data_IF_973762716566
#
_entry.id   IF_973762716566
#
_cell.length_a   1.000
_cell.length_b   1.000
_cell.length_c   1.000
_cell.angle_alpha   90.00
_cell.angle_beta   90.00
_cell.angle_gamma   90.00
#
_symmetry.space_group_name_H-M   'P 1'
#
loop_
_entity.id
_entity.type
_entity.pdbx_description
1 polymer ?
#
# COMPACT_ATOMS: atom_id res chain seq x y z
N UNK A 1 9.32 -61.23 43.86
CA UNK A 1 10.03 -62.40 43.30
C UNK A 1 9.47 -62.28 42.07
N UNK A 2 9.95 -62.60 40.53
CA UNK A 2 9.61 -62.69 39.62
C UNK A 2 9.32 -64.62 39.29
N UNK A 3 8.09 -65.02 39.39
CA UNK A 3 7.56 -66.47 40.00
C UNK A 3 7.84 -67.26 38.93
N UNK A 4 8.60 -67.06 37.89
CA UNK A 4 8.95 -67.88 36.09
C UNK A 4 10.17 -67.24 35.76
N UNK A 5 11.01 -68.46 35.39
CA UNK A 5 12.31 -68.32 34.30
C UNK A 5 12.06 -67.45 32.94
N UNK A 6 11.05 -67.53 32.43
CA UNK A 6 10.34 -66.99 31.51
C UNK A 6 10.09 -65.55 31.15
N UNK A 7 9.24 -64.79 32.11
CA UNK A 7 9.33 -63.35 32.62
C UNK A 7 10.78 -63.07 33.02
N UNK A 8 11.68 -63.84 33.54
CA UNK A 8 12.99 -62.62 34.11
C UNK A 8 13.61 -62.58 33.07
N UNK A 9 13.55 -63.32 32.07
CA UNK A 9 14.13 -63.15 30.44
C UNK A 9 13.65 -62.10 29.86
N UNK A 10 12.34 -62.39 29.69
CA UNK A 10 11.46 -60.69 29.06
C UNK A 10 11.50 -59.86 29.45
N UNK A 11 11.89 -59.14 30.82
CA UNK A 11 12.24 -58.20 31.42
C UNK A 11 13.56 -58.07 31.21
N UNK A 12 14.38 -58.51 31.44
CA UNK A 12 15.84 -58.35 30.59
C UNK A 12 15.92 -57.93 29.72
N UNK A 13 15.13 -58.51 28.92
CA UNK A 13 15.50 -58.06 27.16
C UNK A 13 14.90 -56.27 26.92
N UNK A 14 13.51 -56.68 27.85
CA UNK A 14 13.28 -55.12 27.65
C UNK A 14 13.79 -53.73 28.14
N UNK A 15 14.48 -54.29 29.28
CA UNK A 15 15.42 -53.75 30.00
C UNK A 15 16.79 -53.29 28.87
N UNK A 16 17.48 -54.28 28.34
CA UNK A 16 17.90 -53.87 27.44
C UNK A 16 17.87 -53.60 25.79
N UNK A 17 16.65 -53.39 25.41
CA UNK A 17 16.30 -53.19 24.72
C UNK A 17 16.16 -51.11 24.66
N UNK A 18 16.01 -50.94 26.21
CA UNK A 18 15.30 -49.78 26.54
C UNK A 18 17.15 -48.85 26.81
N UNK A 19 17.66 -49.59 27.54
CA UNK A 19 19.31 -48.96 27.44
C UNK A 19 19.82 -48.85 26.33
N UNK A 20 19.64 -49.64 25.46
CA UNK A 20 20.08 -49.25 23.99
C UNK A 20 19.43 -47.99 23.09
N UNK A 21 18.36 -48.28 23.54
CA UNK A 21 17.89 -46.84 22.84
C UNK A 21 18.07 -45.25 23.58
N UNK A 22 17.90 -45.47 25.00
CA UNK A 22 19.18 -44.44 25.21
C UNK A 22 20.35 -44.20 25.37
N UNK A 23 20.96 -45.12 25.35
CA UNK A 23 22.83 -44.94 24.39
C UNK A 23 22.70 -44.57 23.69
N UNK A 24 21.50 -44.62 22.08
CA UNK A 24 21.85 -44.26 20.94
C UNK A 24 21.32 -43.04 20.82
N UNK A 25 19.87 -42.41 21.81
CA UNK A 25 19.77 -41.08 21.57
C UNK A 25 20.13 -40.18 22.79
N UNK A 26 21.28 -40.82 23.76
CA UNK A 26 22.87 -40.10 23.85
C UNK A 26 23.67 -39.62 23.39
N UNK A 27 24.28 -40.80 22.13
CA UNK A 27 24.84 -40.89 21.16
C UNK A 27 24.55 -39.73 20.37
N UNK A 28 23.18 -39.38 19.90
CA UNK A 28 22.71 -39.04 18.73
C UNK A 28 23.30 -37.49 18.77
N UNK A 29 22.76 -36.97 20.48
CA UNK A 29 22.87 -35.34 21.65
C UNK A 29 24.43 -34.87 21.52
N UNK A 30 25.29 -36.15 21.82
CA UNK A 30 26.50 -35.99 21.93
C UNK A 30 26.89 -35.35 20.14
N UNK A 31 26.68 -36.05 19.52
CA UNK A 31 27.17 -36.34 18.00
C UNK A 31 26.88 -34.58 17.41
N UNK A 32 25.15 -34.36 17.79
CA UNK A 32 24.50 -33.09 17.33
C UNK A 32 25.66 -31.64 18.19
N UNK A 33 25.65 -32.34 19.49
CA UNK A 33 26.73 -30.60 20.32
C UNK A 33 27.85 -30.84 20.03
N UNK A 34 28.54 -31.64 19.29
CA UNK A 34 29.80 -32.18 18.40
C UNK A 34 30.07 -31.29 17.39
N UNK A 35 28.74 -31.33 16.41
CA UNK A 35 28.41 -30.59 15.63
C UNK A 35 28.41 -29.36 15.78
N UNK A 36 27.62 -29.11 16.63
CA UNK A 36 27.41 -27.25 16.81
C UNK A 36 28.35 -26.81 17.25
N UNK A 37 29.26 -27.20 17.82
CA UNK A 37 30.84 -27.01 18.75
C UNK A 37 32.04 -27.25 17.83
N UNK A 38 31.74 -27.59 16.60
CA UNK A 38 33.21 -27.63 15.38
C UNK A 38 32.78 -26.23 15.26
N UNK A 39 34.39 -26.08 15.64
CA UNK A 39 34.58 -24.26 15.28
C UNK A 39 34.49 -23.69 13.36
N UNK A 40 34.23 -24.82 12.74
CA UNK A 40 34.25 -24.55 11.13
C UNK A 40 32.81 -24.41 10.85
N UNK A 41 31.90 -25.42 11.46
CA UNK A 41 30.31 -25.23 11.15
C UNK A 41 30.13 -23.67 11.98
N UNK A 42 30.50 -23.22 12.64
CA UNK A 42 30.06 -21.76 13.44
C UNK A 42 30.74 -20.84 12.60
N UNK A 43 31.99 -20.81 11.89
CA UNK A 43 32.38 -20.08 10.96
C UNK A 43 31.44 -19.99 9.66
N UNK A 44 31.29 -21.31 9.22
CA UNK A 44 30.10 -21.28 8.33
C UNK A 44 28.40 -20.51 8.17
N UNK A 45 28.34 -20.89 9.78
CA UNK A 45 26.98 -19.93 10.46
C UNK A 45 27.27 -18.51 9.90
N UNK A 46 27.98 -18.12 10.85
CA UNK A 46 28.54 -16.73 10.71
C UNK A 46 28.33 -16.12 9.16
N UNK A 47 29.31 -16.48 8.25
CA UNK A 47 29.24 -16.04 7.10
C UNK A 47 28.10 -16.29 6.34
N UNK A 48 27.19 -17.20 6.83
CA UNK A 48 25.82 -17.52 6.33
C UNK A 48 24.97 -16.15 6.94
N UNK A 49 24.98 -15.92 8.10
CA UNK A 49 24.09 -14.54 8.32
C UNK A 49 24.99 -13.58 7.86
N UNK A 50 25.91 -13.37 7.95
CA UNK A 50 26.39 -11.85 7.29
C UNK A 50 25.95 -11.98 6.08
N UNK A 51 26.58 -12.54 4.79
CA UNK A 51 25.23 -12.52 3.65
C UNK A 51 24.31 -12.40 3.60
N UNK A 52 23.58 -12.97 4.68
CA UNK A 52 22.15 -12.73 5.05
C UNK A 52 21.63 -11.03 5.19
N UNK A 53 22.47 -10.68 6.23
CA UNK A 53 22.53 -9.39 6.61
C UNK A 53 22.61 -8.39 5.67
N UNK A 54 23.87 -8.45 4.92
CA UNK A 54 24.27 -7.73 3.54
C UNK A 54 23.20 -7.63 2.26
N UNK A 55 22.12 -8.69 2.21
CA UNK A 55 21.64 -8.71 1.41
C UNK A 55 19.90 -7.86 1.65
N UNK A 56 19.58 -8.38 4.00
CA UNK A 56 18.77 -7.00 3.75
C UNK A 56 19.45 -5.80 4.11
N UNK A 57 19.95 -5.54 4.24
CA UNK A 57 20.63 -4.06 3.95
C UNK A 57 20.65 -3.52 2.58
N UNK A 58 20.85 -4.28 1.97
CA UNK A 58 20.76 -4.04 0.17
C UNK A 58 19.48 -3.91 -0.18
N UNK A 59 18.38 -4.85 0.37
CA UNK A 59 17.02 -4.55 -0.13
C UNK A 59 16.41 -3.11 0.91
N UNK A 60 16.95 -3.00 1.95
CA UNK A 60 16.59 -1.87 2.48
C UNK A 60 16.93 -0.82 1.81
N UNK A 61 18.06 -0.44 1.44
CA UNK A 61 18.94 0.52 0.76
C UNK A 61 18.20 0.50 -0.28
N UNK A 62 18.01 -0.12 -1.25
CA UNK A 62 16.96 -0.24 -2.52
C UNK A 62 15.34 0.35 -2.56
N UNK A 63 15.36 -0.08 -1.41
CA UNK A 63 13.54 0.56 -0.46
C UNK A 63 13.77 2.17 -0.80
N UNK A 64 14.74 2.78 0.38
CA UNK A 64 14.98 3.65 0.76
C UNK A 64 15.33 4.61 -0.58
N UNK A 65 16.26 4.02 -1.47
CA UNK A 65 16.51 4.94 -3.01
C UNK A 65 15.05 5.21 -3.92
N UNK A 66 14.70 3.85 -3.99
CA UNK A 66 13.24 4.01 -3.76
C UNK A 66 12.40 5.45 -4.39
N UNK A 67 12.38 4.79 -2.93
CA UNK A 67 11.12 6.31 -2.20
C UNK A 67 12.06 7.85 -2.17
N UNK A 68 12.81 7.80 -2.33
CA UNK A 68 13.88 9.46 -2.18
C UNK A 68 13.65 9.62 -4.22
N UNK A 69 13.70 8.45 -4.82
CA UNK A 69 13.78 8.67 -6.25
C UNK A 69 11.90 8.69 -6.65
N UNK A 70 11.28 8.45 -5.96
CA UNK A 70 9.86 8.53 -6.36
C UNK A 70 9.41 10.45 -5.65
N UNK A 71 10.03 10.90 -4.80
CA UNK A 71 9.90 11.85 -3.67
C UNK A 71 10.44 13.23 -5.06
N UNK A 72 11.43 13.08 -5.39
CA UNK A 72 12.67 14.03 -6.14
C UNK A 72 11.53 13.87 -7.81
N UNK A 73 11.24 13.15 -8.13
CA UNK A 73 10.18 13.09 -9.28
C UNK A 73 9.13 13.70 -9.40
N UNK A 74 8.52 13.38 -8.00
CA UNK A 74 7.27 14.05 -7.68
C UNK A 74 7.89 15.52 -7.54
N UNK A 75 9.06 16.09 -6.78
CA UNK A 75 8.88 17.54 -6.82
C UNK A 75 9.58 17.96 -8.20
N UNK A 76 10.28 17.52 -8.93
CA UNK A 76 10.71 18.00 -10.63
C UNK A 76 9.25 18.10 -11.12
N UNK A 77 8.33 17.03 -11.19
CA UNK A 77 6.90 17.19 -11.51
C UNK A 77 6.04 18.44 -11.17
N UNK A 78 5.94 19.08 -10.04
CA UNK A 78 5.58 20.39 -9.73
C UNK A 78 6.27 21.36 -10.50
N UNK A 79 7.47 21.31 -9.86
CA UNK A 79 8.63 22.39 -10.54
C UNK A 79 8.39 22.43 -11.97
N UNK A 80 7.99 21.74 -12.75
CA UNK A 80 7.91 21.88 -14.48
C UNK A 80 6.03 22.08 -14.31
N UNK A 81 5.23 21.44 -13.73
CA UNK A 81 4.00 22.53 -13.78
C UNK A 81 4.02 23.67 -13.14
N UNK A 82 4.37 24.12 -12.44
CA UNK A 82 4.57 25.30 -12.19
C UNK A 82 4.93 26.27 -13.27
N UNK A 83 6.21 26.13 -13.61
CA UNK A 83 7.14 26.52 -14.68
C UNK A 83 6.54 26.85 -16.12
N UNK A 84 6.07 25.75 -16.31
CA UNK A 84 4.50 25.47 -17.39
C UNK A 84 3.25 26.82 -16.73
N UNK A 85 2.62 26.96 -15.95
CA UNK A 85 2.09 27.39 -15.23
C UNK A 85 2.25 29.10 -15.35
N UNK A 86 3.52 29.68 -14.90
CA UNK A 86 4.40 30.72 -15.15
C UNK A 86 4.39 31.32 -16.87
N UNK A 87 4.97 30.45 -17.62
CA UNK A 87 5.23 30.81 -18.93
C UNK A 87 3.80 31.32 -19.23
N UNK A 88 2.21 30.17 -19.12
CA UNK A 88 1.30 30.31 -19.45
C UNK A 88 0.69 31.64 -19.16
N UNK A 89 1.28 32.12 -18.16
CA UNK A 89 0.78 33.47 -17.44
C UNK A 89 1.34 34.86 -17.92
N UNK A 90 2.35 34.49 -18.32
CA UNK A 90 3.46 35.34 -18.65
C UNK A 90 2.95 36.02 -20.88
N UNK A 91 2.74 34.72 -21.20
CA UNK A 91 1.99 34.31 -22.83
C UNK A 91 1.04 35.34 -22.52
N UNK A 92 -0.13 35.19 -21.77
CA UNK A 92 -1.16 36.01 -21.50
C UNK A 92 -1.51 37.21 -21.01
N UNK A 93 -0.28 37.31 -20.14
CA UNK A 93 0.37 38.94 -19.77
C UNK A 93 0.40 39.29 -20.89
N UNK A 94 1.38 39.13 -21.98
CA UNK A 94 1.96 39.59 -23.11
C UNK A 94 0.70 39.84 -24.01
N UNK A 95 0.00 39.33 -24.35
CA UNK A 95 -1.04 39.00 -25.16
C UNK A 95 -2.22 40.20 -24.69
N UNK A 96 -2.40 40.60 -23.24
CA UNK A 96 -3.36 41.46 -22.95
C UNK A 96 -2.87 42.70 -22.93
N UNK A 97 -1.39 42.79 -22.57
CA UNK A 97 -0.89 44.05 -23.27
C UNK A 97 -0.60 44.67 -24.98
N UNK A 98 -0.34 43.35 -25.69
CA UNK A 98 -0.14 43.71 -27.06
C UNK A 98 -1.96 44.35 -27.63
N UNK A 99 -2.96 43.51 -26.85
CA UNK A 99 -4.18 44.13 -26.97
C UNK A 99 -4.42 45.80 -26.58
N UNK A 100 -4.03 45.84 -25.46
CA UNK A 100 -4.10 47.00 -24.88
C UNK A 100 -3.46 48.59 -25.99
N UNK A 101 -2.36 48.16 -26.32
CA UNK A 101 -1.68 48.51 -27.14
C UNK A 101 -2.20 48.73 -28.55
N UNK A 102 -2.62 48.14 -29.05
CA UNK A 102 -3.70 48.14 -30.46
C UNK A 102 -4.73 48.97 -29.90
N UNK A 103 -5.70 48.87 -29.24
CA UNK A 103 -6.35 49.45 -28.60
C UNK A 103 -5.98 50.99 -28.22
N UNK A 104 -4.71 51.70 -27.73
CA UNK A 104 -4.87 52.60 -27.54
C UNK A 104 -4.36 53.57 -28.88
N UNK A 105 -3.76 52.54 -30.16
CA UNK A 105 -3.19 53.03 -31.48
C UNK A 105 -4.54 53.37 -32.16
N UNK A 106 -5.85 52.79 -31.91
CA UNK A 106 -6.95 52.79 -32.77
C UNK A 106 -7.64 54.08 -32.09
N UNK A 107 -7.52 54.87 -30.65
CA UNK A 107 -7.57 55.93 -30.65
C UNK A 107 -7.16 57.17 -31.00
N UNK A 108 -6.87 57.79 -32.65
CA UNK A 108 -6.75 58.41 -32.96
C UNK A 108 -7.81 58.67 -34.15
N UNK A 109 -8.89 59.87 -34.43
CA UNK A 109 -10.13 59.91 -35.12
C UNK A 109 -11.35 58.68 -35.26
N UNK A 110 -11.65 59.49 -33.85
CA UNK A 110 -13.58 59.57 -34.32
C UNK A 110 -14.71 60.15 -33.11
N UNK A 111 -14.54 61.30 -33.76
CA UNK A 111 -15.56 61.93 -32.05
C UNK A 111 -16.68 61.82 -33.26
N UNK A 112 -17.48 60.58 -33.10
CA UNK A 112 -18.67 60.48 -33.69
C UNK A 112 -19.77 60.90 -32.35
N UNK A 113 -19.62 62.25 -31.91
CA UNK A 113 -20.67 62.51 -30.85
C UNK A 113 -22.04 62.01 -30.91
N UNK A 114 -22.39 61.51 -29.57
CA UNK A 114 -23.67 60.40 -29.01
C UNK A 114 -24.76 61.33 -30.12
N UNK A 115 -25.47 60.11 -30.68
CA UNK A 115 -26.48 60.28 -31.94
C UNK A 115 -27.47 61.24 -30.75
N UNK A 116 -28.16 62.79 -30.96
CA UNK A 116 -29.00 63.48 -30.83
C UNK A 116 -30.78 62.51 -31.03
N UNK A 117 -30.99 62.30 -29.52
CA UNK A 117 -32.45 62.05 -29.85
C UNK A 117 -33.55 62.73 -29.37
N UNK A 118 -34.30 63.34 -30.46
CA UNK A 118 -35.07 64.00 -30.34
C UNK A 118 -36.55 64.30 -30.16
N UNK A 119 -37.35 63.86 -28.92
CA UNK A 119 -38.30 63.73 -28.59
C UNK A 119 -39.41 64.32 -29.35
N UNK A 120 -40.46 64.41 -30.40
CA UNK A 120 -41.66 64.97 -31.03
C UNK A 120 -42.37 64.20 -30.92
N UNK A 121 -43.14 64.75 -29.39
CA UNK A 121 -44.54 63.75 -29.09
C UNK A 121 -44.32 62.09 -28.92
N UNK A 122 -44.95 61.31 -29.44
CA UNK A 122 -45.07 59.76 -29.52
C UNK A 122 -44.10 59.21 -30.65
N UNK A 123 -43.76 59.44 -31.05
CA UNK A 123 -42.86 59.37 -32.27
C UNK A 123 -41.02 59.10 -32.15
N UNK A 124 -40.30 58.95 -32.29
CA UNK A 124 -39.14 58.66 -31.88
C UNK A 124 -38.25 58.48 -33.65
N UNK A 125 -37.54 59.59 -33.88
CA UNK A 125 -37.09 59.91 -35.24
C UNK A 125 -35.41 59.59 -34.79
N UNK A 126 -34.53 58.75 -35.60
CA UNK A 126 -33.17 58.48 -34.94
C UNK A 126 -32.41 59.09 -36.87
N UNK A 127 -31.45 60.18 -36.29
CA UNK A 127 -30.92 60.36 -37.62
C UNK A 127 -29.76 59.83 -37.35
N UNK A 128 -29.33 58.73 -37.80
CA UNK A 128 -28.14 58.95 -38.08
C UNK A 128 -27.52 59.38 -39.33
N UNK A 129 -26.29 60.23 -39.28
CA UNK A 129 -25.67 60.73 -40.55
C UNK A 129 -24.95 59.76 -41.16
N UNK A 130 -25.22 59.63 -42.34
CA UNK A 130 -24.27 58.16 -42.91
C UNK A 130 -22.97 58.04 -42.89
N UNK A 131 -22.39 56.81 -42.64
CA UNK A 131 -20.93 56.78 -42.58
C UNK A 131 -20.73 56.15 -44.08
N UNK A 132 -19.59 56.69 -44.70
CA UNK A 132 -19.09 56.12 -45.95
C UNK A 132 -19.51 54.92 -46.80
N UNK A 133 -19.53 54.69 -47.90
CA UNK A 133 -19.50 53.34 -48.47
C UNK A 133 -18.43 52.09 -48.47
N UNK A 134 -17.38 52.90 -48.04
CA UNK A 134 -15.81 52.35 -48.02
C UNK A 134 -15.43 50.89 -47.13
N UNK A 135 -16.11 50.88 -46.12
CA UNK A 135 -15.98 49.85 -45.23
C UNK A 135 -16.86 47.83 -45.91
N UNK A 136 -16.47 47.94 -47.16
CA UNK A 136 -17.13 47.09 -47.67
C UNK A 136 -15.88 46.22 -48.85
N UNK A 137 -14.71 46.12 -48.35
CA UNK A 137 -13.80 44.89 -48.84
C UNK A 137 -12.69 44.70 -48.39
N UNK A 138 -12.49 44.09 -46.66
CA UNK A 138 -11.47 43.41 -46.71
C UNK A 138 -12.01 42.09 -45.98
N UNK A 139 -12.48 40.63 -47.33
CA UNK A 139 -12.90 39.60 -47.60
C UNK A 139 -11.16 38.92 -47.37
N UNK A 140 -11.28 39.01 -45.81
CA UNK A 140 -9.93 37.49 -46.26
C UNK A 140 -10.52 36.43 -45.32
N UNK A 141 -10.27 35.17 -46.05
CA UNK A 141 -10.51 33.68 -45.56
C UNK A 141 -10.01 33.06 -44.40
N UNK A 142 -10.77 33.04 -43.71
CA UNK A 142 -10.20 32.41 -42.18
C UNK A 142 -11.33 30.61 -42.33
N UNK A 143 -10.43 29.38 -42.85
CA UNK A 143 -10.78 28.44 -42.51
C UNK A 143 -11.02 27.96 -40.80
N UNK A 144 -11.82 28.19 -40.63
CA UNK A 144 -11.81 27.67 -39.25
C UNK A 144 -11.96 26.24 -38.79
N UNK A 145 -10.73 25.59 -38.85
CA UNK A 145 -10.58 24.28 -38.95
C UNK A 145 -11.94 23.34 -37.64
N UNK A 146 -12.87 22.90 -37.72
CA UNK A 146 -14.25 22.98 -36.38
C UNK A 146 -13.42 21.52 -35.91
N UNK A 147 -13.01 22.10 -34.45
CA UNK A 147 -12.26 20.61 -33.59
C UNK A 147 -13.35 20.03 -33.19
N UNK A 148 -14.22 19.18 -32.79
CA UNK A 148 -15.33 18.70 -32.79
C UNK A 148 -14.98 17.81 -31.07
N UNK A 149 -15.19 19.25 -30.10
CA UNK A 149 -15.05 18.47 -29.03
C UNK A 149 -16.80 18.27 -28.22
N UNK A 150 -16.63 16.88 -28.11
CA UNK A 150 -17.99 16.78 -27.51
C UNK A 150 -18.08 17.43 -25.99
N UNK A 151 -19.06 17.80 -26.11
CA UNK A 151 -19.36 17.97 -24.60
C UNK A 151 -20.21 17.24 -24.37
N UNK A 152 -20.25 16.57 -23.28
CA UNK A 152 -20.94 15.03 -22.36
C UNK A 152 -21.42 15.99 -21.36
N UNK A 153 -22.89 16.78 -21.37
CA UNK A 153 -24.13 17.16 -20.52
C UNK A 153 -23.38 16.81 -19.00
N UNK A 154 -22.88 17.19 -18.45
CA UNK A 154 -23.12 17.06 -17.28
C UNK A 154 -24.65 17.33 -16.05
N UNK A 155 -25.43 16.72 -15.81
CA UNK A 155 -26.61 16.51 -15.14
C UNK A 155 -26.29 16.72 -13.46
N UNK A 156 -25.90 18.05 -12.81
CA UNK A 156 -26.27 18.28 -11.06
C UNK A 156 -27.54 17.91 -10.54
N UNK A 157 -27.34 16.80 -10.08
CA UNK A 157 -28.05 16.09 -9.20
C UNK A 157 -27.57 16.95 -7.65
N UNK A 158 -28.13 18.07 -7.52
CA UNK A 158 -27.86 18.07 -6.06
C UNK A 158 -28.49 17.24 -4.81
N UNK A 159 -28.48 16.41 -4.60
CA UNK A 159 -28.65 16.21 -2.72
C UNK A 159 -27.40 16.00 -2.00
N UNK A 160 -28.09 16.95 -0.53
CA UNK A 160 -26.78 16.87 0.67
C UNK A 160 -27.22 15.79 1.20
N UNK A 161 -26.36 14.43 1.54
CA UNK A 161 -26.32 13.53 2.54
C UNK A 161 -24.74 13.50 2.94
N UNK A 162 -24.55 14.15 4.02
CA UNK A 162 -23.55 14.25 4.55
C UNK A 162 -23.18 13.00 5.48
N UNK A 163 -22.39 12.11 4.53
CA UNK A 163 -21.48 11.91 5.42
C UNK A 163 -20.23 11.44 4.49
N UNK A 164 -18.94 11.70 4.80
CA UNK A 164 -17.66 11.76 3.67
C UNK A 164 -17.16 10.74 4.10
N UNK A 165 -17.33 9.37 2.89
CA UNK A 165 -16.11 8.38 3.11
C UNK A 165 -14.96 8.16 3.21
N UNK A 166 -14.06 7.75 4.11
CA UNK A 166 -12.82 8.31 4.47
C UNK A 166 -11.86 7.98 2.62
N UNK A 167 -10.66 8.69 2.32
CA UNK A 167 -10.10 8.55 1.55
C UNK A 167 -9.62 6.93 0.92
N UNK A 168 -10.00 6.44 -0.40
CA UNK A 168 -9.41 5.23 -0.41
C UNK A 168 -7.75 5.26 -0.69
N UNK A 169 -7.40 4.11 -0.07
CA UNK A 169 -6.16 3.90 0.03
C UNK A 169 -5.66 3.85 -1.81
N UNK A 170 -4.72 3.86 -1.73
CA UNK A 170 -4.15 3.14 -3.80
C UNK A 170 -4.31 1.91 -3.23
N UNK A 171 -4.97 1.46 -3.77
CA UNK A 171 -5.26 0.01 -4.41
C UNK A 171 -4.12 -0.97 -4.47
N UNK A 172 -4.50 -1.72 -3.17
CA UNK A 172 -3.39 -3.27 -3.62
C UNK A 172 -3.56 -3.60 -4.97
N UNK A 173 -2.19 -4.35 -5.72
CA UNK A 173 -2.41 -4.69 -6.77
C UNK A 173 -3.35 -5.88 -6.59
N UNK A 174 -4.73 -5.46 -6.64
CA UNK A 174 -5.71 -6.56 -6.90
C UNK A 174 -5.81 -7.43 -8.35
N UNK A 175 -4.47 -7.13 -9.03
CA UNK A 175 -3.78 -8.00 -10.06
C UNK A 175 -3.82 -9.69 -10.18
N UNK A 176 -4.32 -10.12 -8.80
CA UNK A 176 -4.52 -11.91 -8.38
C UNK A 176 -5.74 -12.40 -8.19
N UNK A 177 -7.00 -11.24 -8.09
CA UNK A 177 -8.32 -11.80 -8.00
C UNK A 177 -8.71 -12.42 -9.07
N UNK A 178 -8.27 -11.98 -10.42
CA UNK A 178 -8.36 -12.22 -11.68
C UNK A 178 -8.43 -14.01 -12.10
N UNK A 179 -7.51 -14.24 -11.38
CA UNK A 179 -6.87 -15.69 -11.41
C UNK A 179 -7.56 -16.61 -10.48
N UNK A 180 -8.15 -16.33 -9.52
CA UNK A 180 -8.54 -17.38 -8.51
C UNK A 180 -9.45 -18.14 -8.99
N UNK A 181 -9.74 -19.27 -8.80
CA UNK A 181 -11.18 -20.08 -9.50
C UNK A 181 -12.34 -19.59 -9.20
N UNK A 182 -13.32 -19.16 -9.81
CA UNK A 182 -14.58 -18.44 -9.74
C UNK A 182 -15.54 -18.96 -8.21
N UNK A 183 -14.53 -19.32 -7.03
CA UNK A 183 -15.43 -19.69 -6.06
C UNK A 183 -14.25 -19.60 -4.52
N UNK A 184 -13.07 -19.10 -4.65
CA UNK A 184 -12.35 -18.80 -3.82
C UNK A 184 -12.75 -18.00 -2.67
N UNK A 185 -12.88 -18.60 -1.16
CA UNK A 185 -13.33 -17.77 -0.49
C UNK A 185 -14.87 -17.83 0.20
N UNK A 186 -15.66 -18.35 -0.97
CA UNK A 186 -16.85 -18.68 -0.70
C UNK A 186 -17.48 -20.08 0.06
N UNK A 187 -18.43 -20.28 0.63
CA UNK A 187 -19.05 -21.55 1.21
C UNK A 187 -18.63 -22.80 0.16
N UNK A 188 -18.60 -22.20 -1.29
CA UNK A 188 -18.85 -23.20 -2.40
C UNK A 188 -17.41 -24.31 -2.36
N UNK A 189 -16.51 -23.51 -2.08
CA UNK A 189 -15.12 -23.44 -1.48
C UNK A 189 -14.54 -25.18 -1.26
N UNK A 190 -14.65 -26.23 -1.44
CA UNK A 190 -14.68 -27.47 -0.63
C UNK A 190 -12.99 -27.49 -0.19
N UNK A 191 -12.17 -26.99 -1.08
CA UNK A 191 -11.00 -27.05 -0.38
C UNK A 191 -10.23 -27.01 0.46
N UNK A 192 -10.77 -25.09 0.81
CA UNK A 192 -10.26 -23.86 1.94
C UNK A 192 -11.04 -24.15 2.55
N UNK A 193 -10.92 -23.99 4.08
CA UNK A 193 -11.35 -23.53 5.33
C UNK A 193 -12.48 -22.28 5.18
N UNK A 194 -13.75 -22.25 5.21
CA UNK A 194 -14.42 -20.42 5.15
C UNK A 194 -14.11 -19.89 6.35
N UNK A 195 -14.23 -20.52 7.42
CA UNK A 195 -13.59 -20.35 8.76
C UNK A 195 -12.32 -19.68 8.97
N UNK A 196 -11.31 -20.35 8.51
CA UNK A 196 -10.25 -20.04 8.35
C UNK A 196 -9.92 -18.96 7.48
N UNK A 197 -10.27 -19.32 6.60
CA UNK A 197 -10.47 -17.55 5.47
C UNK A 197 -10.84 -16.25 5.46
N UNK A 198 -11.99 -16.52 6.36
CA UNK A 198 -12.51 -15.53 6.82
C UNK A 198 -12.23 -14.96 7.93
N UNK A 199 -12.14 -15.65 9.05
CA UNK A 199 -11.74 -15.02 10.60
C UNK A 199 -10.74 -15.85 10.79
N UNK A 200 -9.46 -16.65 10.05
CA UNK A 200 -7.98 -16.62 9.90
C UNK A 200 -8.23 -17.49 11.83
N UNK A 201 -9.42 -18.09 12.16
CA UNK A 201 -9.68 -18.96 12.80
C UNK A 201 -10.11 -20.31 12.54
N UNK A 202 -10.29 -21.43 13.14
CA UNK A 202 -10.71 -22.56 13.13
C UNK A 202 -11.10 -23.53 13.99
N UNK A 203 -11.92 -23.59 14.94
CA UNK A 203 -12.28 -24.74 15.57
C UNK A 203 -11.30 -25.79 15.95
N UNK A 204 -10.86 -26.49 14.55
CA UNK A 204 -10.69 -27.36 14.05
C UNK A 204 -8.48 -27.42 14.56
N UNK A 205 -8.61 -26.17 14.21
CA UNK A 205 -6.88 -25.76 14.13
C UNK A 205 -6.14 -27.01 13.15
N UNK A 206 -5.36 -27.58 13.20
CA UNK A 206 -4.39 -27.61 12.46
C UNK A 206 -5.10 -29.62 11.71
N UNK A 207 -6.54 -30.03 12.75
CA UNK A 207 -7.14 -31.39 12.48
C UNK A 207 -8.01 -30.48 11.45
N UNK A 208 -8.19 -29.29 10.85
CA UNK A 208 -8.97 -29.01 10.00
C UNK A 208 -9.24 -30.10 8.67
N UNK A 209 -9.78 -31.10 8.31
CA UNK A 209 -9.83 -31.69 7.31
C UNK A 209 -9.96 -30.64 6.01
N UNK A 210 -9.87 -29.45 5.73
CA UNK A 210 -9.81 -28.27 4.90
C UNK A 210 -8.65 -27.58 5.11
N UNK A 211 -7.80 -27.06 4.09
CA UNK A 211 -6.67 -26.23 3.70
C UNK A 211 -6.82 -25.03 4.26
N UNK A 212 -6.08 -24.81 5.16
CA UNK A 212 -5.88 -23.32 6.20
C UNK A 212 -4.06 -22.71 4.71
N UNK A 213 -4.96 -21.59 5.04
CA UNK A 213 -3.90 -20.41 3.75
C UNK A 213 -3.36 -19.68 4.98
N UNK A 214 -2.34 -19.35 4.81
CA UNK A 214 -1.42 -18.18 5.79
C UNK A 214 -0.33 -17.45 4.75
N UNK A 215 -1.05 -16.03 4.50
CA UNK A 215 -0.30 -15.16 3.46
C UNK A 215 0.95 -15.08 4.01
N UNK A 216 1.98 -15.24 3.36
CA UNK A 216 3.34 -14.29 3.77
C UNK A 216 3.22 -13.13 4.45
N UNK A 217 2.51 -12.38 3.35
CA UNK A 217 2.28 -10.81 4.14
C UNK A 217 1.19 -10.73 4.16
N UNK A 218 0.35 -9.96 5.73
CA UNK A 218 -0.78 -9.19 5.59
C UNK A 218 -0.75 -7.90 6.13
N UNK A 219 -1.97 -7.43 6.26
CA UNK A 219 -1.80 -5.98 7.00
C UNK A 219 -2.47 -6.34 8.51
N UNK A 220 -3.04 -7.16 8.80
CA UNK A 220 -3.67 -8.01 9.96
C UNK A 220 -2.61 -9.05 10.40
N UNK A 221 -2.51 -8.64 11.83
CA UNK A 221 -2.10 -9.64 12.98
C UNK A 221 -2.59 -10.37 13.66
N UNK A 222 -2.78 -11.40 14.18
CA UNK A 222 -3.47 -12.33 14.75
C UNK A 222 -2.50 -12.74 16.61
N UNK A 223 -2.98 -12.41 17.06
CA UNK A 223 -2.52 -12.69 18.61
C UNK A 223 -3.63 -13.90 19.48
N UNK A 224 -3.14 -15.02 19.20
CA UNK A 224 -3.99 -16.01 20.04
C UNK A 224 -4.09 -15.62 21.23
N UNK A 225 -4.81 -15.80 22.09
CA UNK A 225 -5.11 -15.65 23.40
C UNK A 225 -4.05 -14.57 24.08
N UNK A 226 -4.49 -13.44 23.70
CA UNK A 226 -4.13 -12.05 23.75
C UNK A 226 -4.72 -11.59 25.57
N UNK A 227 -6.42 -12.01 25.35
CA UNK A 227 -6.67 -11.51 26.38
C UNK A 227 -7.54 -12.73 27.34
N UNK A 228 -7.10 -12.82 28.63
CA UNK A 228 -7.25 -13.66 29.43
C UNK A 228 -8.53 -13.13 30.55
N UNK A 229 -9.61 -12.78 30.38
CA UNK A 229 -10.47 -12.51 31.65
C UNK A 229 -10.40 -12.88 32.20
N UNK A 230 -10.89 -12.02 33.63
CA UNK A 230 -10.92 -12.09 35.15
C UNK A 230 -11.75 -13.62 34.91
N UNK A 231 -11.31 -14.78 35.64
CA UNK A 231 -12.46 -16.16 35.72
C UNK A 231 -12.11 -16.84 34.79
N UNK A 232 -11.25 -16.87 33.75
CA UNK A 232 -11.13 -17.66 33.00
C UNK A 232 -9.53 -18.60 33.46
N UNK A 233 -10.09 -19.88 33.98
CA UNK A 233 -8.83 -20.41 34.84
C UNK A 233 -8.17 -20.84 33.23
N UNK A 234 -7.07 -21.36 33.90
CA UNK A 234 -5.58 -21.69 33.15
C UNK A 234 -5.29 -22.91 32.62
N UNK A 235 -6.23 -23.64 32.75
CA UNK A 235 -6.74 -25.25 32.67
C UNK A 235 -7.37 -25.24 31.47
N UNK A 236 -7.67 -24.82 30.52
CA UNK A 236 -8.03 -24.74 28.89
C UNK A 236 -6.95 -24.78 28.02
N UNK A 237 -5.70 -24.74 28.33
CA UNK A 237 -4.09 -24.81 27.82
C UNK A 237 -4.03 -26.47 27.16
N UNK A 238 -4.67 -27.05 26.80
CA UNK A 238 -4.44 -28.38 26.30
C UNK A 238 -4.46 -28.03 24.58
N UNK A 239 -2.68 -27.80 24.13
CA UNK A 239 -2.54 -28.63 23.17
C UNK A 239 -2.75 -27.71 21.89
N UNK A 240 -2.98 -26.43 22.27
CA UNK A 240 -2.81 -25.90 20.75
C UNK A 240 -1.46 -25.94 20.38
N UNK A 241 -0.39 -27.10 19.67
CA UNK A 241 0.97 -27.17 19.12
C UNK A 241 0.90 -25.60 18.86
N UNK A 242 1.92 -25.45 18.88
CA UNK A 242 2.63 -23.93 18.19
C UNK A 242 3.36 -24.72 17.29
N UNK A 243 2.68 -23.85 15.91
CA UNK A 243 2.99 -24.00 14.65
C UNK A 243 4.50 -23.72 14.73
N UNK A 244 5.37 -25.23 14.28
CA UNK A 244 6.27 -25.19 14.30
C UNK A 244 6.97 -24.19 12.61
N UNK A 245 6.93 -23.19 13.25
CA UNK A 245 7.62 -22.40 12.38
C UNK A 245 9.10 -22.06 12.47
N UNK A 246 10.24 -22.89 11.91
CA UNK A 246 11.24 -23.19 11.86
C UNK A 246 11.64 -21.59 11.89
N UNK A 247 11.49 -20.82 13.54
CA UNK A 247 12.30 -19.58 13.18
C UNK A 247 12.78 -19.27 14.33
N UNK A 248 14.24 -20.07 14.78
CA UNK A 248 15.39 -19.75 15.89
C UNK A 248 15.49 -18.31 15.76
N UNK A 249 14.41 -17.88 16.96
CA UNK A 249 15.13 -16.24 17.53
C UNK A 249 14.23 -16.19 18.84
N UNK A 250 14.74 -16.91 19.61
CA UNK A 250 14.87 -16.40 21.24
C UNK A 250 15.02 -14.80 20.92
N UNK A 251 14.29 -14.30 21.37
CA UNK A 251 14.43 -12.63 21.93
C UNK A 251 14.48 -12.97 23.58
N UNK A 252 16.41 -12.85 23.84
CA UNK A 252 15.96 -12.50 25.57
C UNK A 252 15.78 -11.21 25.53
N UNK A 253 15.10 -11.01 26.38
CA UNK A 253 15.02 -10.14 27.28
C UNK A 253 15.95 -9.83 28.35
N UNK A 254 16.81 -9.93 28.09
CA UNK A 254 17.69 -8.82 29.26
C UNK A 254 18.12 -7.52 29.18
N UNK A 255 16.99 -6.75 29.82
CA UNK A 255 16.89 -5.22 30.08
C UNK A 255 18.48 -4.94 31.32
N UNK A 256 19.60 -4.23 30.60
CA UNK A 256 20.20 -4.20 32.17
C UNK A 256 19.72 -3.01 32.59
N UNK A 257 19.32 -2.85 33.77
CA UNK A 257 19.11 -2.09 34.92
C UNK A 257 20.85 -1.92 35.77
N UNK A 258 21.33 -1.10 35.83
CA UNK A 258 22.37 -0.81 36.90
C UNK A 258 23.43 0.01 36.26
N UNK A 259 23.69 1.18 36.75
CA UNK A 259 23.91 2.51 37.79
C UNK A 259 24.15 3.35 37.45
N UNK A 260 23.48 4.79 37.71
CA UNK A 260 24.62 6.05 37.96
C UNK A 260 24.82 5.98 39.33
N UNK A 261 26.06 6.31 39.48
CA UNK A 261 26.79 6.83 40.46
C UNK A 261 28.12 6.44 40.32
N UNK A 262 29.24 6.96 40.39
CA UNK A 262 29.19 8.64 41.18
C UNK A 262 31.03 8.85 40.84
N UNK A 263 30.85 10.46 40.06
CA UNK A 263 31.87 11.07 40.60
C UNK A 263 32.18 12.21 41.63
N UNK A 264 33.13 11.46 42.01
CA UNK A 264 33.96 12.21 43.11
C UNK A 264 35.11 11.46 43.76
#
# INVERSE_FOLDING_TARGET
MWSNRKEKRKALKKLKRKERRKEIAEKERLEEEARLNDPEEERKRILLEQQEAERIERDRIAFEEREKAWIIKQQQQRDLEEEQQQLSQRDLEQHESELEEEEEEDVDDDDDGRPEIIWLGNEIIIQKKNPNPLLLLHNHNHHHHHHHHQEQHEHHDNRPTSNPFPPESPSQPLHNVAQQPPNFGTELDKAHCPFHLKTAACRFGDRCSRVHFYPDKSCTLLIKNMYNGPGLAWEQDEGLEVCSFASRYTFSWRLPILALLAST
#
